data_IF_325852477555
#
_entry.id   IF_325852477555
#
_cell.length_a   1.000
_cell.length_b   1.000
_cell.length_c   1.000
_cell.angle_alpha   90.00
_cell.angle_beta   90.00
_cell.angle_gamma   90.00
#
_symmetry.space_group_name_H-M   'P 1'
#
loop_
_entity.id
_entity.type
_entity.pdbx_description
1 polymer ?
#
# COMPACT_ATOMS: atom_id res chain seq x y z
N UNK A 1 30.17 -21.93 -27.27
CA UNK A 1 28.69 -21.36 -27.51
C UNK A 1 28.07 -21.99 -26.14
N UNK A 2 28.16 -20.57 -25.12
CA UNK A 2 27.57 -21.14 -24.10
C UNK A 2 26.34 -20.15 -24.28
N UNK A 3 25.37 -21.31 -23.83
CA UNK A 3 23.87 -20.69 -23.99
C UNK A 3 23.53 -20.12 -22.21
N UNK A 4 23.59 -18.41 -22.63
CA UNK A 4 23.31 -17.54 -21.19
C UNK A 4 21.55 -18.04 -21.22
N UNK A 5 21.16 -18.75 -19.77
CA UNK A 5 20.24 -18.61 -19.59
C UNK A 5 19.02 -17.10 -19.55
N UNK A 6 18.31 -16.67 -20.15
CA UNK A 6 17.68 -15.73 -20.14
C UNK A 6 17.03 -15.60 -18.15
N UNK A 7 17.55 -15.06 -17.71
CA UNK A 7 16.55 -15.24 -16.03
C UNK A 7 15.31 -14.66 -16.19
N UNK A 8 14.28 -15.27 -16.62
CA UNK A 8 13.19 -15.13 -16.54
C UNK A 8 12.20 -14.91 -15.55
N UNK A 9 12.49 -13.31 -14.67
CA UNK A 9 12.43 -12.98 -13.94
C UNK A 9 10.91 -12.35 -13.83
N UNK A 10 9.69 -13.05 -14.76
CA UNK A 10 8.25 -12.34 -14.75
C UNK A 10 7.89 -13.98 -14.09
N UNK A 11 8.06 -14.39 -12.25
CA UNK A 11 6.98 -14.52 -11.94
C UNK A 11 6.09 -13.41 -11.42
N UNK A 12 4.97 -13.81 -11.94
CA UNK A 12 4.00 -12.96 -11.59
C UNK A 12 3.42 -13.92 -9.86
N UNK A 13 4.18 -13.35 -8.61
CA UNK A 13 3.79 -13.82 -7.38
C UNK A 13 2.45 -13.48 -7.00
N UNK A 14 2.00 -13.78 -7.40
CA UNK A 14 0.37 -13.70 -6.87
C UNK A 14 0.64 -12.92 -5.18
N UNK A 15 0.33 -11.95 -4.58
CA UNK A 15 0.44 -11.54 -3.52
C UNK A 15 -0.75 -11.57 -2.90
N UNK A 16 -0.67 -12.30 -1.53
CA UNK A 16 -1.71 -12.60 -0.92
C UNK A 16 -2.76 -11.30 -0.42
N UNK A 17 -1.97 -10.31 -0.47
CA UNK A 17 -2.39 -8.98 0.04
C UNK A 17 -3.40 -8.62 -1.28
N UNK A 18 -3.31 -9.16 -2.39
CA UNK A 18 -3.73 -8.33 -3.47
C UNK A 18 -5.13 -8.61 -3.93
N UNK A 19 -6.49 -8.02 -4.30
CA UNK A 19 -7.23 -8.43 -5.07
C UNK A 19 -6.97 -8.28 -6.94
N UNK A 20 -6.10 -9.16 -7.20
CA UNK A 20 -5.62 -9.37 -8.64
C UNK A 20 -6.93 -8.98 -9.92
N UNK A 21 -8.03 -9.44 -9.15
CA UNK A 21 -8.60 -9.14 -10.31
C UNK A 21 -9.35 -7.76 -10.14
N UNK A 22 -9.15 -6.98 -9.64
CA UNK A 22 -9.24 -5.40 -9.52
C UNK A 22 -8.23 -4.20 -9.58
N UNK A 23 -7.28 -5.00 -10.38
CA UNK A 23 -5.87 -4.42 -10.31
C UNK A 23 -5.19 -4.94 -12.14
N UNK A 24 -5.70 -3.70 -12.99
CA UNK A 24 -5.25 -3.21 -14.29
C UNK A 24 -3.42 -3.46 -14.18
N UNK A 25 -2.68 -4.73 -13.73
CA UNK A 25 -1.33 -4.40 -14.12
C UNK A 25 -0.44 -3.50 -15.25
N UNK A 26 0.33 -2.72 -14.94
CA UNK A 26 1.16 -2.03 -15.30
C UNK A 26 2.67 -2.31 -15.08
N UNK A 27 3.20 -2.64 -15.72
CA UNK A 27 5.26 -3.50 -15.92
C UNK A 27 5.55 -1.80 -14.78
N UNK A 28 5.53 -1.12 -15.35
CA UNK A 28 6.06 0.16 -14.64
C UNK A 28 5.97 0.23 -13.21
N UNK A 29 4.82 0.01 -13.32
CA UNK A 29 4.06 -0.04 -11.44
C UNK A 29 4.73 -0.81 -10.80
N UNK A 30 4.90 -1.74 -11.01
CA UNK A 30 5.21 -3.47 -10.68
C UNK A 30 6.89 -3.11 -10.05
N UNK A 31 7.69 -2.56 -11.32
CA UNK A 31 9.08 -1.91 -11.45
C UNK A 31 9.36 -1.00 -10.16
N UNK A 32 8.53 0.12 -9.55
CA UNK A 32 8.74 1.03 -8.73
C UNK A 32 8.20 0.58 -7.77
N UNK A 33 6.91 -0.35 -7.51
CA UNK A 33 7.11 -1.05 -5.97
C UNK A 33 8.06 -2.00 -5.79
N UNK A 34 8.64 -2.66 -6.92
CA UNK A 34 10.05 -3.60 -6.21
C UNK A 34 10.60 -2.61 -5.63
N UNK A 35 11.20 -1.67 -6.11
CA UNK A 35 12.19 -0.75 -5.91
C UNK A 35 12.20 0.11 -4.47
N UNK A 36 11.13 0.26 -4.13
CA UNK A 36 10.60 1.12 -2.78
C UNK A 36 10.43 -0.10 -1.96
N UNK A 37 10.33 -1.56 -1.99
CA UNK A 37 9.75 -2.51 -0.90
C UNK A 37 11.07 -2.83 -0.05
N UNK A 38 12.23 -2.23 -0.68
CA UNK A 38 13.63 -2.20 -0.23
C UNK A 38 14.22 -1.29 1.07
N UNK A 39 14.07 0.30 0.45
CA UNK A 39 14.73 1.35 1.15
C UNK A 39 13.61 2.75 0.49
N UNK A 40 13.98 3.72 1.63
CA UNK A 40 13.08 4.53 1.56
C UNK A 40 13.42 4.88 0.17
N UNK A 41 12.01 5.70 -0.61
CA UNK A 41 12.10 5.74 -2.11
C UNK A 41 11.19 7.46 -1.54
N UNK A 42 11.42 7.99 -3.32
CA UNK A 42 10.71 8.89 -3.35
C UNK A 42 10.29 8.65 -4.90
N UNK A 43 8.74 8.85 -5.06
CA UNK A 43 8.40 8.53 -6.35
C UNK A 43 7.60 9.65 -6.91
N UNK A 44 8.48 10.28 -8.25
CA UNK A 44 7.88 11.48 -8.79
C UNK A 44 7.40 10.82 -10.31
N UNK A 45 6.28 10.97 -10.53
CA UNK A 45 5.37 10.41 -11.40
C UNK A 45 4.41 11.84 -11.92
N UNK A 46 3.60 11.66 -13.08
CA UNK A 46 2.84 12.81 -13.40
C UNK A 46 1.67 12.33 -12.60
N UNK A 47 -0.01 13.24 -12.16
CA UNK A 47 -0.58 12.45 -11.76
C UNK A 47 -1.91 11.43 -13.05
N UNK A 48 -2.55 10.46 -12.43
CA UNK A 48 -3.29 9.68 -13.78
C UNK A 48 -2.35 8.77 -13.74
N UNK A 49 -0.90 8.47 -13.56
CA UNK A 49 -0.37 7.29 -13.86
C UNK A 49 -0.31 6.47 -12.53
N UNK A 50 -1.44 6.42 -11.91
CA UNK A 50 -1.51 5.23 -10.70
C UNK A 50 -0.22 5.47 -9.26
N UNK A 51 -0.03 6.47 -9.24
CA UNK A 51 0.83 6.79 -7.56
C UNK A 51 0.20 5.85 -6.87
N UNK A 52 -1.12 6.18 -6.67
CA UNK A 52 -2.21 5.33 -5.36
C UNK A 52 -1.68 3.57 -5.47
N UNK A 53 -1.86 3.35 -6.54
CA UNK A 53 -1.66 2.02 -7.09
C UNK A 53 -0.37 1.58 -6.75
N UNK A 54 1.06 2.08 -7.17
CA UNK A 54 1.86 1.83 -6.50
C UNK A 54 1.98 1.91 -5.12
N UNK A 55 1.74 2.82 -4.40
CA UNK A 55 1.42 2.67 -2.76
C UNK A 55 0.70 1.37 -2.50
N UNK A 56 0.04 0.85 -3.26
CA UNK A 56 -1.42 -0.76 -2.52
C UNK A 56 -0.22 -1.32 -2.97
N UNK A 57 0.69 -1.72 -3.92
CA UNK A 57 1.89 -2.95 -4.25
C UNK A 57 2.95 -2.90 -3.22
N UNK A 58 3.63 -1.36 -2.84
CA UNK A 58 4.81 -1.13 -1.94
C UNK A 58 3.65 -1.64 -0.74
N UNK A 59 2.69 -1.44 -0.24
CA UNK A 59 2.10 -1.91 1.07
C UNK A 59 1.69 -3.49 1.26
N UNK A 60 1.41 -4.38 0.35
CA UNK A 60 1.11 -5.10 -0.11
C UNK A 60 2.62 -6.64 -0.18
N UNK A 61 3.68 -5.52 -0.61
CA UNK A 61 5.28 -6.47 -0.47
C UNK A 61 5.31 -6.00 0.85
N UNK A 62 5.56 -5.25 1.45
CA UNK A 62 5.97 -4.73 2.77
C UNK A 62 5.40 -5.92 3.57
N UNK A 63 4.00 -5.79 3.48
CA UNK A 63 3.34 -6.92 4.42
C UNK A 63 3.91 -8.58 4.04
N UNK A 64 4.16 -8.98 2.55
CA UNK A 64 4.66 -10.09 2.74
C UNK A 64 6.19 -10.13 3.07
N UNK A 65 6.41 -9.21 3.09
CA UNK A 65 8.38 -9.74 3.79
C UNK A 65 8.47 -9.27 5.48
N UNK A 66 7.55 -8.78 6.07
CA UNK A 66 7.87 -8.28 7.39
C UNK A 66 6.78 -9.59 8.21
N UNK A 67 6.54 -9.77 9.96
CA UNK A 67 5.92 -10.61 10.46
C UNK A 67 4.72 -10.37 10.07
N UNK A 68 3.55 -11.01 10.68
CA UNK A 68 2.30 -10.97 10.76
C UNK A 68 1.70 -9.69 11.66
N UNK A 69 1.12 -9.29 10.85
CA UNK A 69 0.11 -8.20 11.83
C UNK A 69 1.10 -7.13 11.66
N UNK A 70 2.28 -6.71 11.17
CA UNK A 70 2.74 -5.53 10.33
C UNK A 70 1.95 -4.54 10.24
N UNK A 71 2.12 -3.00 10.24
CA UNK A 71 1.16 -2.11 9.91
C UNK A 71 2.12 -1.27 8.92
N UNK A 72 0.93 -0.72 8.25
CA UNK A 72 1.12 -0.15 7.30
C UNK A 72 0.33 1.74 7.40
N UNK A 73 1.24 2.56 7.28
CA UNK A 73 0.44 4.19 7.46
C UNK A 73 0.43 4.87 6.02
N UNK A 74 -0.66 5.15 6.02
CA UNK A 74 -0.91 5.87 4.71
C UNK A 74 -1.24 7.57 4.99
N UNK A 75 -0.29 8.61 4.85
CA UNK A 75 -0.41 10.29 5.11
C UNK A 75 -0.99 11.01 3.85
N UNK A 76 -1.98 11.25 3.75
CA UNK A 76 -2.28 12.74 2.95
C UNK A 76 -2.80 14.15 3.55
N UNK A 77 -2.71 15.30 3.25
CA UNK A 77 -2.91 16.71 3.38
C UNK A 77 -4.18 17.21 3.51
N UNK A 78 -5.17 16.17 3.63
CA UNK A 78 -6.52 16.49 3.49
C UNK A 78 -7.69 15.41 4.03
N UNK A 79 -8.46 15.54 3.80
CA UNK A 79 -9.67 14.45 4.79
C UNK A 79 -9.89 13.99 3.19
N UNK A 80 -11.00 14.81 2.39
CA UNK A 80 -11.26 14.24 0.77
C UNK A 80 -10.17 13.01 0.22
N UNK A 81 -8.60 13.66 -0.31
CA UNK A 81 -7.97 12.74 -0.43
C UNK A 81 -7.36 11.73 0.38
N UNK A 82 -7.19 11.37 1.99
CA UNK A 82 -6.96 10.82 2.75
C UNK A 82 -8.38 9.87 2.38
N UNK A 83 -9.41 9.97 2.28
CA UNK A 83 -10.40 8.92 2.01
C UNK A 83 -10.57 8.21 1.18
N UNK A 84 -10.15 8.97 -0.25
CA UNK A 84 -9.88 8.50 -1.63
C UNK A 84 -9.08 7.54 -1.47
N UNK A 85 -7.91 7.25 -0.96
CA UNK A 85 -6.36 6.37 -0.40
C UNK A 85 -7.57 5.22 0.62
N UNK A 86 -8.25 5.68 1.05
CA UNK A 86 -8.71 4.61 2.12
C UNK A 86 -9.70 3.62 1.30
N UNK A 87 -10.54 4.40 0.38
CA UNK A 87 -11.13 3.15 -0.57
C UNK A 87 -10.98 2.75 -1.75
N UNK A 88 -9.10 3.18 -2.40
CA UNK A 88 -8.45 2.47 -3.14
C UNK A 88 -8.17 1.01 -2.66
N UNK A 89 -7.38 1.49 -1.32
CA UNK A 89 -6.78 0.25 -0.65
C UNK A 89 -7.93 -0.51 -0.11
N UNK A 90 -9.23 -0.36 -0.01
CA UNK A 90 -10.08 -1.28 0.83
C UNK A 90 -10.29 -1.97 -0.38
N UNK A 91 -10.41 -1.26 -1.76
CA UNK A 91 -10.93 -1.98 -2.64
C UNK A 91 -9.73 -3.06 -3.47
N UNK A 92 -8.86 -2.29 -3.64
CA UNK A 92 -7.87 -3.09 -4.25
C UNK A 92 -6.57 -4.67 -3.05
N UNK A 93 -6.86 -4.02 -1.95
CA UNK A 93 -6.41 -5.11 -0.70
C UNK A 93 -7.68 -6.56 0.04
N UNK A 94 -6.58 -7.87 -0.05
CA UNK A 94 -7.61 -8.81 0.45
C UNK A 94 -7.97 -8.80 1.96
N UNK A 95 -7.28 -7.66 2.33
CA UNK A 95 -7.31 -7.57 3.88
C UNK A 95 -8.71 -6.91 4.49
N UNK A 96 -9.20 -7.75 5.47
CA UNK A 96 -10.57 -7.35 6.12
C UNK A 96 -10.42 -5.88 6.53
N UNK A 97 -12.35 -5.45 5.95
CA UNK A 97 -12.53 -4.00 6.34
C UNK A 97 -12.09 -3.16 7.66
N UNK A 98 -12.44 -4.17 8.90
CA UNK A 98 -12.28 -4.07 9.74
C UNK A 98 -10.57 -3.73 10.78
N UNK A 99 -10.06 -3.97 9.62
CA UNK A 99 -8.34 -3.82 10.20
C UNK A 99 -7.71 -2.55 9.36
N UNK A 100 -8.12 -1.29 9.09
CA UNK A 100 -8.70 -0.53 7.61
C UNK A 100 -9.35 0.78 8.74
N UNK A 101 -8.18 1.89 9.30
CA UNK A 101 -8.72 2.94 10.05
C UNK A 101 -8.63 4.21 9.41
N UNK A 102 -9.61 5.25 9.28
CA UNK A 102 -8.96 6.94 9.45
C UNK A 102 -8.99 7.30 10.06
N UNK A 103 -7.80 7.85 10.87
CA UNK A 103 -7.83 9.20 11.86
C UNK A 103 -7.46 10.06 11.57
N UNK A 104 -8.60 11.17 11.30
CA UNK A 104 -8.76 12.31 11.40
C UNK A 104 -9.03 12.91 12.77
N UNK A 105 -8.53 14.42 13.02
CA UNK A 105 -8.65 15.41 14.15
C UNK A 105 -9.76 15.47 14.90
N UNK A 106 -11.08 14.44 14.72
CA UNK A 106 -12.00 14.40 14.95
C UNK A 106 -12.45 13.31 16.25
N UNK A 107 -11.46 12.48 16.23
CA UNK A 107 -11.02 11.51 16.98
C UNK A 107 -9.85 12.12 18.20
N UNK A 108 -10.32 12.26 19.85
CA UNK A 108 -9.56 12.15 20.83
C UNK A 108 -8.44 11.83 20.88
N UNK A 109 -7.61 11.98 21.27
CA UNK A 109 -5.94 11.39 21.14
C UNK A 109 -5.73 9.78 21.95
N UNK A 110 -6.39 10.23 22.98
CA UNK A 110 -6.83 8.60 23.99
C UNK A 110 -6.77 7.31 22.73
N UNK A 111 -8.14 7.82 22.09
CA UNK A 111 -8.54 6.40 21.63
C UNK A 111 -8.27 6.62 19.93
N UNK A 112 -7.08 7.20 19.73
CA UNK A 112 -5.98 7.16 18.61
C UNK A 112 -5.29 5.98 18.97
N UNK A 113 -4.47 6.05 20.22
CA UNK A 113 -3.93 4.69 20.41
C UNK A 113 -4.52 3.18 20.67
N UNK A 114 -5.23 2.82 20.65
CA UNK A 114 -6.24 1.59 20.72
C UNK A 114 -6.80 1.43 19.36
N UNK A 115 -6.88 2.95 18.10
CA UNK A 115 -7.31 2.35 17.09
C UNK A 115 -6.03 1.87 16.17
N UNK A 116 -4.86 2.82 16.57
CA UNK A 116 -3.87 2.29 16.02
C UNK A 116 -2.99 0.58 16.26
N UNK A 117 -3.72 0.10 17.90
CA UNK A 117 -3.00 -1.48 17.81
C UNK A 117 -4.02 -2.22 17.02
N UNK A 118 -4.97 -1.66 17.44
CA UNK A 118 -6.41 -2.76 16.97
C UNK A 118 -6.23 -2.94 15.17
N UNK A 119 -5.64 -1.91 14.32
CA UNK A 119 -5.74 -1.62 13.03
C UNK A 119 -4.34 -2.39 11.89
N UNK A 120 -4.74 -2.66 10.74
CA UNK A 120 -3.55 -3.01 10.43
C UNK A 120 -3.09 -1.79 9.41
N UNK A 121 -3.81 -1.47 8.76
CA UNK A 121 -3.74 0.02 7.78
C UNK A 121 -4.36 0.63 7.67
N UNK A 122 -3.69 1.82 8.19
CA UNK A 122 -4.07 3.21 9.03
C UNK A 122 -4.07 4.55 8.18
N UNK A 123 -4.60 5.19 7.83
CA UNK A 123 -4.83 6.33 6.93
C UNK A 123 -4.92 7.78 7.70
N UNK A 124 -4.10 8.48 8.18
CA UNK A 124 -4.06 9.69 9.18
C UNK A 124 -4.18 11.18 8.14
N UNK A 125 -4.46 12.59 8.13
CA UNK A 125 -3.94 13.63 7.97
C UNK A 125 -3.29 14.51 9.21
N UNK A 126 -1.85 14.76 8.52
CA UNK A 126 -0.78 15.12 9.55
C UNK A 126 -1.22 16.37 10.45
N UNK A 127 -2.36 17.20 10.10
CA UNK A 127 -3.05 18.16 11.10
C UNK A 127 -4.22 17.79 12.17
N UNK A 128 -3.59 16.36 12.46
CA UNK A 128 -4.10 15.44 13.45
C UNK A 128 -3.37 15.75 14.86
#
# INVERSE_FOLDING_TARGET
MIEIEERNSNKNSKNKYLREKQIEHREYQLKIAQACASKNSLVVLPTGLGKTIIGVYVAAKTLEKFPPKSKVIVLAPTRPLINQHYDSFKNLMTIPEEQFVVLTGKIPPEKRVDFFRENQIIFYTPQT
#
